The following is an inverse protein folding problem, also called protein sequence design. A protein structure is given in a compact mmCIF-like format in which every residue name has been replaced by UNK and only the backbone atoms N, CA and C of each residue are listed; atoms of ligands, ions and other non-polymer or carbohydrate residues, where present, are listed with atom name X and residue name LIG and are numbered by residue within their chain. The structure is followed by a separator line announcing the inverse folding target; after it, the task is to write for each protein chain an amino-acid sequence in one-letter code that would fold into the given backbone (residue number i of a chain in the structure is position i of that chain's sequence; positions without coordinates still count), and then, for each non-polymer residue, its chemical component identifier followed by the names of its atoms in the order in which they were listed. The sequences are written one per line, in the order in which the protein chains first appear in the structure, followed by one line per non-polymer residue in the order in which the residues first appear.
data_IF_726460570471
#
_entry.id   IF_726460570471
#
_cell.length_a   1.000
_cell.length_b   1.000
_cell.length_c   1.000
_cell.angle_alpha   90.00
_cell.angle_beta   90.00
_cell.angle_gamma   90.00
#
_symmetry.space_group_name_H-M   'P 1'
#
loop_
_entity.id
_entity.type
_entity.pdbx_description
1 polymer ?
#
# COMPACT_ATOMS: atom_id res chain seq x y z
N UNK A 1 -29.70 0.63 33.33
CA UNK A 1 -29.29 -0.67 31.96
C UNK A 1 -28.01 -0.24 31.66
N UNK A 2 -26.98 -0.97 31.82
CA UNK A 2 -25.82 -1.19 31.22
C UNK A 2 -25.79 -1.44 29.63
N UNK A 3 -25.70 -1.51 28.99
CA UNK A 3 -25.55 -1.98 27.68
C UNK A 3 -23.87 -2.47 27.46
N UNK A 4 -23.53 -3.22 27.72
CA UNK A 4 -22.54 -3.88 27.19
C UNK A 4 -22.02 -4.29 26.22
N UNK A 5 -21.54 -3.14 25.33
CA UNK A 5 -20.84 -3.86 23.92
C UNK A 5 -19.60 -4.53 24.35
N UNK A 6 -20.40 -5.52 23.84
CA UNK A 6 -19.81 -6.73 23.61
C UNK A 6 -18.72 -6.32 22.26
N UNK A 7 -17.35 -6.22 22.79
CA UNK A 7 -16.09 -6.35 21.57
C UNK A 7 -16.25 -7.70 20.54
N UNK A 8 -17.13 -7.83 19.44
CA UNK A 8 -16.99 -8.95 18.55
C UNK A 8 -15.41 -9.72 18.56
N UNK A 9 -15.40 -10.69 18.53
CA UNK A 9 -14.24 -11.71 18.79
C UNK A 9 -13.23 -11.24 17.31
N UNK A 10 -12.69 -10.34 17.27
CA UNK A 10 -11.39 -10.09 15.82
C UNK A 10 -11.45 -11.51 15.44
N UNK A 11 -12.13 -11.54 13.98
CA UNK A 11 -11.23 -12.51 12.66
C UNK A 11 -9.83 -13.03 13.24
N UNK A 12 -9.57 -14.01 13.49
CA UNK A 12 -7.82 -14.19 13.31
C UNK A 12 -7.06 -13.79 12.13
N UNK A 13 -5.97 -13.29 12.27
CA UNK A 13 -5.24 -12.83 11.72
C UNK A 13 -4.91 -13.20 10.67
N UNK A 14 -4.43 -12.97 9.49
CA UNK A 14 -3.88 -13.62 8.46
C UNK A 14 -2.74 -13.62 7.96
N UNK A 15 -1.74 -12.62 9.39
CA UNK A 15 -0.26 -12.31 9.24
C UNK A 15 0.43 -13.67 9.69
N UNK A 16 1.16 -14.29 8.73
CA UNK A 16 2.50 -15.37 9.39
C UNK A 16 3.33 -14.76 10.05
N UNK A 17 3.87 -13.60 9.79
CA UNK A 17 4.51 -12.79 10.04
C UNK A 17 3.88 -11.87 10.81
N UNK A 18 4.08 -12.22 12.68
CA UNK A 18 3.56 -11.09 13.53
C UNK A 18 4.39 -10.10 13.85
N UNK A 19 5.80 -9.63 13.46
CA UNK A 19 6.40 -8.89 14.33
C UNK A 19 5.86 -7.07 14.18
N UNK A 20 4.83 -6.96 13.43
CA UNK A 20 4.39 -5.73 12.92
C UNK A 20 3.37 -5.50 14.15
N UNK A 21 2.44 -6.69 14.03
CA UNK A 21 1.23 -6.84 15.70
C UNK A 21 1.66 -6.88 17.25
N UNK A 22 2.99 -7.72 16.87
CA UNK A 22 3.44 -7.57 18.53
C UNK A 22 3.64 -6.30 19.15
N UNK A 23 3.87 -5.05 18.27
CA UNK A 23 4.66 -3.86 18.45
C UNK A 23 2.97 -2.58 18.24
N UNK A 24 2.37 -3.27 18.50
CA UNK A 24 0.86 -2.33 18.83
C UNK A 24 0.83 -1.45 20.20
N UNK A 25 0.22 -0.86 20.38
CA UNK A 25 0.14 -0.50 21.85
C UNK A 25 -0.61 -1.52 22.61
N UNK A 26 -0.31 -1.31 23.91
CA UNK A 26 -1.44 -2.27 24.58
C UNK A 26 -2.96 -1.93 24.65
N UNK A 27 -4.23 -2.84 24.33
CA UNK A 27 -5.73 -2.61 24.15
C UNK A 27 -6.04 -1.01 24.83
N UNK A 28 -5.11 -1.03 26.41
CA UNK A 28 -5.92 0.19 26.98
C UNK A 28 -5.49 1.51 26.21
N UNK A 29 -4.34 1.53 25.54
CA UNK A 29 -3.53 2.59 24.89
C UNK A 29 -4.54 3.01 23.69
N UNK A 30 -5.02 1.75 23.31
CA UNK A 30 -5.56 1.88 21.93
C UNK A 30 -6.86 2.72 21.03
N UNK A 31 -7.16 3.63 20.51
CA UNK A 31 -8.28 4.75 20.73
C UNK A 31 -9.16 3.70 20.47
N UNK A 32 -10.81 4.72 21.09
CA UNK A 32 -11.75 4.28 20.38
C UNK A 32 -12.55 4.57 19.27
N UNK A 33 -12.53 3.15 18.50
CA UNK A 33 -12.59 3.03 17.51
C UNK A 33 -14.69 3.88 16.96
N UNK A 34 -15.02 4.57 16.65
CA UNK A 34 -16.44 4.78 16.62
C UNK A 34 -17.09 5.15 15.02
N UNK A 35 -16.76 4.02 14.50
CA UNK A 35 -17.81 3.60 13.18
C UNK A 35 -19.06 3.47 13.09
N UNK A 36 -19.65 4.65 13.48
CA UNK A 36 -20.87 5.12 13.40
C UNK A 36 -21.80 5.44 12.11
N UNK A 37 -21.05 5.68 11.66
CA UNK A 37 -21.51 6.32 9.69
C UNK A 37 -21.67 4.75 8.97
N UNK A 38 -22.82 4.67 8.44
CA UNK A 38 -23.00 3.62 7.63
C UNK A 38 -21.51 3.24 6.60
N UNK A 39 -20.94 4.04 5.95
CA UNK A 39 -19.58 3.85 5.08
C UNK A 39 -18.30 3.31 5.72
N UNK A 40 -18.32 3.35 7.41
CA UNK A 40 -17.23 3.07 8.12
C UNK A 40 -17.63 1.36 8.70
N UNK A 41 -18.96 1.16 8.16
CA UNK A 41 -19.15 -0.41 8.84
C UNK A 41 -18.96 -1.67 7.90
N UNK A 42 -17.23 -1.67 8.23
CA UNK A 42 -16.53 -2.76 7.17
C UNK A 42 -16.69 -4.28 8.60
N UNK A 43 -16.87 -5.40 7.73
CA UNK A 43 -16.85 -6.79 8.13
C UNK A 43 -15.74 -7.03 8.61
N UNK A 44 -15.42 -8.30 8.95
CA UNK A 44 -14.42 -8.57 9.90
C UNK A 44 -13.21 -9.11 9.27
N UNK A 45 -13.59 -9.39 8.01
CA UNK A 45 -12.64 -10.01 7.01
C UNK A 45 -12.64 -8.85 5.82
N UNK A 46 -11.45 -7.76 5.58
CA UNK A 46 -11.00 -6.97 4.42
C UNK A 46 -9.95 -6.62 4.17
N UNK A 47 -9.56 -6.97 2.85
CA UNK A 47 -8.14 -6.62 1.84
C UNK A 47 -8.50 -5.17 1.37
N UNK A 48 -8.20 -4.33 1.73
CA UNK A 48 -8.13 -2.93 1.02
C UNK A 48 -8.04 -2.91 -0.60
N UNK A 49 -7.07 -3.58 -1.07
CA UNK A 49 -6.50 -4.10 -2.47
C UNK A 49 -8.01 -4.58 -2.82
N UNK A 50 -8.74 -5.16 -2.68
CA UNK A 50 -9.92 -5.83 -2.75
C UNK A 50 -11.04 -4.75 -3.14
N UNK A 51 -10.76 -3.85 -2.22
CA UNK A 51 -11.83 -2.76 -2.26
C UNK A 51 -11.95 -1.63 -3.04
N UNK A 52 -10.29 -1.62 -3.41
CA UNK A 52 -10.43 -0.46 -4.05
C UNK A 52 -10.27 -0.39 -5.35
N UNK A 53 -9.31 -1.82 -5.94
CA UNK A 53 -9.30 -1.89 -7.03
C UNK A 53 -10.09 -3.11 -7.71
N UNK A 54 -10.08 -4.27 -7.17
CA UNK A 54 -10.69 -5.95 -7.56
C UNK A 54 -12.14 -6.08 -8.02
N UNK A 55 -12.90 -4.75 -6.93
CA UNK A 55 -14.47 -4.75 -6.64
C UNK A 55 -14.61 -4.45 -8.09
N UNK A 56 -14.36 -2.96 -8.46
CA UNK A 56 -14.95 -2.29 -9.89
C UNK A 56 -14.32 -3.37 -11.04
N UNK A 57 -13.60 -3.89 -11.39
CA UNK A 57 -13.20 -4.72 -12.09
C UNK A 57 -14.58 -5.74 -12.26
N UNK A 58 -14.85 -6.63 -10.91
CA UNK A 58 -15.59 -7.57 -11.37
C UNK A 58 -17.12 -6.60 -11.31
N UNK A 59 -17.48 -5.40 -10.98
CA UNK A 59 -18.58 -4.87 -11.75
C UNK A 59 -18.63 -3.94 -12.82
N UNK A 60 -17.74 -4.87 -13.68
CA UNK A 60 -17.65 -4.21 -15.27
C UNK A 60 -16.77 -2.93 -15.45
N UNK A 61 -16.45 -2.24 -14.67
CA UNK A 61 -16.00 -0.95 -14.98
C UNK A 61 -14.24 -0.89 -15.23
N UNK A 62 -13.84 -2.22 -15.27
CA UNK A 62 -12.41 -2.54 -15.55
C UNK A 62 -11.78 -1.54 -16.60
N UNK A 63 -11.79 -1.17 -17.90
CA UNK A 63 -11.92 -0.62 -19.02
C UNK A 63 -11.44 0.49 -18.40
N UNK A 64 -12.03 1.53 -17.41
CA UNK A 64 -12.49 2.39 -17.11
C UNK A 64 -10.99 2.90 -16.79
N UNK A 65 -10.53 4.26 -17.36
CA UNK A 65 -8.95 4.70 -16.79
C UNK A 65 -9.17 5.18 -15.11
N UNK A 66 -8.33 4.64 -14.62
CA UNK A 66 -7.79 5.22 -13.16
C UNK A 66 -6.02 5.93 -12.87
N UNK A 67 -5.14 5.90 -13.96
CA UNK A 67 -4.29 6.30 -13.38
C UNK A 67 -3.98 7.31 -14.76
N UNK A 68 -3.15 8.47 -14.74
CA UNK A 68 -2.32 8.76 -15.77
C UNK A 68 -0.65 9.39 -15.27
N UNK A 69 0.14 8.39 -16.18
CA UNK A 69 1.15 8.48 -15.99
C UNK A 69 1.81 9.07 -16.89
N UNK A 70 3.14 9.09 -17.07
CA UNK A 70 3.47 10.30 -18.10
C UNK A 70 3.64 9.66 -19.63
N UNK A 71 3.97 8.82 -19.90
CA UNK A 71 3.64 8.02 -21.10
C UNK A 71 2.09 7.61 -21.52
N UNK A 72 1.32 6.96 -20.59
CA UNK A 72 -0.07 6.11 -20.97
C UNK A 72 -0.66 6.33 -19.58
N UNK A 73 -2.04 6.11 -20.12
CA UNK A 73 -3.52 5.92 -19.39
C UNK A 73 -3.19 4.71 -18.95
N UNK A 74 -3.58 4.20 -17.73
CA UNK A 74 -3.56 3.21 -17.04
C UNK A 74 -5.46 2.98 -16.89
N UNK A 75 -5.89 1.53 -17.48
CA UNK A 75 -7.51 1.09 -16.62
C UNK A 75 -7.29 0.53 -15.66
N UNK A 76 -8.50 0.19 -15.17
CA UNK A 76 -8.67 -0.46 -13.61
C UNK A 76 -8.04 -1.82 -13.96
N UNK A 77 -8.61 -2.39 -14.77
CA UNK A 77 -8.05 -4.10 -15.53
C UNK A 77 -6.49 -4.04 -15.93
N UNK A 78 -6.26 -3.09 -16.77
CA UNK A 78 -4.05 -3.05 -16.76
C UNK A 78 -4.06 -3.16 -15.43
N UNK A 79 -4.14 -1.78 -14.37
CA UNK A 79 -3.80 -1.73 -12.80
C UNK A 79 -3.82 -3.28 -12.06
N UNK A 80 -4.89 -3.77 -12.46
CA UNK A 80 -5.55 -5.22 -11.81
C UNK A 80 -4.22 -6.28 -12.12
N UNK A 81 -4.52 -6.28 -13.84
CA UNK A 81 -3.42 -7.12 -13.86
C UNK A 81 -1.88 -7.15 -13.77
N UNK A 82 -1.58 -5.85 -13.78
CA UNK A 82 0.14 -5.84 -13.39
C UNK A 82 0.24 -5.93 -12.05
N UNK A 83 -0.84 -5.62 -11.00
CA UNK A 83 -0.78 -5.57 -9.32
C UNK A 83 -1.00 -7.02 -9.47
N UNK A 84 -1.87 -7.83 -10.21
CA UNK A 84 -1.38 -9.10 -9.65
C UNK A 84 -0.24 -10.56 -10.18
N UNK A 85 0.00 -9.58 -11.36
CA UNK A 85 1.43 -10.76 -11.86
C UNK A 85 2.60 -10.37 -11.03
N UNK A 86 2.84 -8.83 -10.26
CA UNK A 86 3.93 -8.20 -9.32
C UNK A 86 3.52 -9.53 -7.97
N UNK A 87 2.26 -9.52 -7.35
CA UNK A 87 2.00 -10.05 -6.27
C UNK A 87 2.40 -11.71 -6.24
N UNK A 88 2.25 -12.18 -7.48
CA UNK A 88 2.80 -13.68 -7.63
C UNK A 88 4.42 -13.39 -7.71
N UNK A 89 5.13 -13.00 -8.09
CA UNK A 89 6.62 -12.14 -8.09
C UNK A 89 7.05 -12.43 -6.66
N UNK A 90 6.22 -10.93 -5.98
CA UNK A 90 6.36 -11.78 -4.38
C UNK A 90 6.28 -12.60 -3.63
N UNK A 91 5.28 -13.70 -4.27
CA UNK A 91 4.92 -14.89 -3.29
C UNK A 91 5.90 -16.25 -3.63
N UNK A 92 5.96 -16.21 -5.02
CA UNK A 92 5.99 -16.96 -5.43
C UNK A 92 8.14 -17.19 -5.94
N UNK A 93 8.52 -15.91 -6.23
CA UNK A 93 9.67 -15.62 -6.62
C UNK A 93 10.95 -15.07 -5.38
N UNK A 94 10.23 -14.27 -4.66
CA UNK A 94 11.18 -13.53 -3.48
C UNK A 94 10.31 -14.09 -2.09
N UNK A 95 9.64 -15.41 -1.70
CA UNK A 95 9.02 -15.70 -0.75
C UNK A 95 8.27 -14.80 0.27
N UNK A 96 7.31 -13.95 -0.20
CA UNK A 96 6.26 -13.11 0.98
C UNK A 96 5.52 -13.81 1.39
N UNK A 97 5.75 -13.86 2.57
CA UNK A 97 4.13 -14.43 3.38
C UNK A 97 3.52 -13.53 3.98
N UNK A 98 2.42 -13.64 4.27
CA UNK A 98 1.73 -12.87 5.20
C UNK A 98 2.20 -11.73 6.30
N UNK A 99 2.27 -9.93 6.28
CA UNK A 99 2.90 -9.61 7.73
C UNK A 99 4.37 -9.46 7.50
N UNK A 100 4.95 -9.86 6.15
CA UNK A 100 5.95 -9.48 5.81
C UNK A 100 6.30 -7.99 5.15
N UNK A 101 6.98 -7.13 5.87
CA UNK A 101 7.24 -5.57 5.10
C UNK A 101 8.15 -5.58 4.11
N UNK A 102 7.58 -4.74 3.19
CA UNK A 102 8.24 -5.20 2.05
C UNK A 102 8.00 -2.94 1.64
N UNK A 103 9.39 -2.54 1.81
CA UNK A 103 9.94 -1.11 1.30
C UNK A 103 9.29 -1.14 -0.23
N UNK A 104 9.02 0.20 -0.39
CA UNK A 104 8.17 0.61 -1.53
C UNK A 104 9.09 2.28 -1.69
N UNK A 105 10.06 2.12 -2.86
CA UNK A 105 10.67 3.04 -3.23
C UNK A 105 10.73 3.59 -4.67
N UNK A 106 10.37 4.59 -4.60
CA UNK A 106 9.95 5.43 -6.14
C UNK A 106 9.18 6.68 -6.57
N UNK A 107 9.37 7.57 -7.53
CA UNK A 107 8.84 8.52 -7.60
C UNK A 107 7.29 8.23 -7.79
N UNK A 108 6.29 9.37 -7.95
CA UNK A 108 4.85 8.97 -8.15
C UNK A 108 4.75 8.52 -9.83
N UNK A 109 4.09 7.17 -9.51
CA UNK A 109 3.95 6.33 -10.86
C UNK A 109 3.14 5.11 -11.00
N UNK A 110 2.43 5.15 -11.97
CA UNK A 110 1.45 3.51 -11.95
C UNK A 110 2.10 2.89 -11.76
N UNK A 111 3.45 2.34 -11.65
CA UNK A 111 4.12 1.45 -11.24
C UNK A 111 4.26 1.71 -9.89
N UNK A 112 4.35 2.53 -9.23
CA UNK A 112 4.96 2.22 -7.90
C UNK A 112 3.47 1.94 -7.13
N UNK A 113 2.23 2.41 -7.97
CA UNK A 113 0.79 2.55 -7.29
C UNK A 113 0.40 0.65 -7.66
N UNK A 114 0.83 -0.15 -8.61
CA UNK A 114 0.90 -1.31 -8.85
C UNK A 114 1.69 -2.28 -7.97
N UNK A 115 2.99 -1.37 -7.93
CA UNK A 115 3.49 -2.42 -6.73
C UNK A 115 2.88 -2.28 -5.34
N UNK A 116 2.48 -1.21 -4.50
CA UNK A 116 1.50 -1.16 -3.49
C UNK A 116 0.36 -1.86 -3.60
N UNK A 117 -0.47 -1.91 -4.65
CA UNK A 117 -1.32 -2.65 -4.69
C UNK A 117 -0.84 -4.69 -4.72
N UNK A 118 0.09 -5.15 -5.25
CA UNK A 118 0.76 -5.98 -5.14
C UNK A 118 1.15 -6.44 -3.91
N UNK A 119 1.76 -5.45 -3.16
CA UNK A 119 2.17 -5.88 -1.75
C UNK A 119 0.53 -6.44 -0.80
N UNK A 120 0.01 -5.28 -0.81
CA UNK A 120 -1.03 -5.23 0.05
C UNK A 120 -2.10 -6.91 -0.39
N UNK A 121 -2.54 -7.27 -1.81
CA UNK A 121 -3.23 -8.34 -1.96
C UNK A 121 -2.14 -9.57 -1.46
N UNK A 122 -0.83 -9.30 -1.47
CA UNK A 122 -0.37 -10.80 -1.23
C UNK A 122 -0.45 -10.74 0.45
N UNK A 123 -0.83 -9.68 1.25
CA UNK A 123 -1.01 -9.69 2.71
C UNK A 123 0.65 -9.04 3.39
N UNK A 124 0.87 -8.29 2.83
CA UNK A 124 1.85 -7.84 2.84
C UNK A 124 2.13 -6.39 3.73
N UNK A 125 3.30 -5.71 4.16
CA UNK A 125 3.00 -4.42 5.03
C UNK A 125 3.67 -3.58 3.65
N UNK A 126 2.91 -2.49 3.19
CA UNK A 126 3.65 -1.82 2.50
C UNK A 126 4.55 -0.86 3.58
N UNK A 127 6.17 -0.18 2.87
CA UNK A 127 6.66 0.55 3.97
C UNK A 127 6.93 1.76 2.85
N UNK A 128 6.43 2.99 2.57
CA UNK A 128 6.69 3.90 1.71
C UNK A 128 7.98 4.46 2.13
N UNK A 129 8.88 4.68 1.30
CA UNK A 129 9.98 6.09 1.59
C UNK A 129 10.33 6.94 0.04
N UNK A 130 10.59 7.89 0.58
CA UNK A 130 10.70 8.57 -0.50
C UNK A 130 12.18 8.36 -1.25
N UNK A 131 11.85 9.00 -2.20
CA UNK A 131 12.96 9.10 -3.43
C UNK A 131 14.33 9.65 -2.60
N UNK A 132 14.36 10.61 -2.44
CA UNK A 132 15.09 11.99 -1.42
C UNK A 132 16.11 10.94 -0.38
N UNK A 133 15.42 9.97 0.67
CA UNK A 133 16.00 9.23 1.39
C UNK A 133 17.78 8.81 1.33
N UNK A 134 18.77 8.97 1.87
CA UNK A 134 19.76 8.56 1.51
C UNK A 134 19.96 6.92 2.58
N UNK A 135 21.15 6.52 1.96
CA UNK A 135 21.11 5.22 2.83
C UNK A 135 21.22 4.90 4.43
N UNK A 136 21.86 6.06 5.03
CA UNK A 136 21.64 6.18 6.56
C UNK A 136 19.97 6.25 6.70
N UNK A 137 19.05 6.97 6.43
CA UNK A 137 17.64 7.23 6.42
C UNK A 137 17.03 5.56 5.77
N UNK A 138 17.32 5.56 5.24
CA UNK A 138 16.69 3.80 4.75
C UNK A 138 16.93 2.88 5.52
N UNK A 139 18.26 2.79 6.06
CA UNK A 139 18.83 1.44 6.72
C UNK A 139 18.30 1.70 8.05
N UNK A 140 18.01 2.81 8.88
CA UNK A 140 17.07 3.34 10.06
C UNK A 140 15.68 2.93 9.96
N UNK A 141 15.39 2.89 8.51
CA UNK A 141 13.92 2.47 8.35
C UNK A 141 13.59 0.71 7.99
N UNK A 142 14.18 0.29 7.24
CA UNK A 142 14.97 -0.95 7.46
C UNK A 142 14.58 -1.78 8.39
N UNK A 143 15.77 -1.22 9.86
CA UNK A 143 15.95 -2.33 11.15
C UNK A 143 14.91 -1.95 11.74
N UNK A 144 14.44 -0.54 11.80
CA UNK A 144 13.12 -0.36 12.77
C UNK A 144 12.30 -1.14 12.07
N UNK A 145 11.77 -1.27 10.83
CA UNK A 145 10.36 -1.94 10.73
C UNK A 145 10.76 -3.98 10.34
N UNK A 146 11.67 -3.88 10.26
CA UNK A 146 12.40 -5.34 9.96
C UNK A 146 11.94 -5.74 8.64
N UNK A 147 12.58 -4.89 7.71
CA UNK A 147 12.14 -4.89 6.71
C UNK A 147 12.55 -6.48 6.18
N UNK A 148 11.98 -6.92 5.37
CA UNK A 148 12.91 -7.93 4.52
C UNK A 148 12.35 -8.27 2.59
N UNK A 149 11.54 -7.38 2.34
CA UNK A 149 11.94 -7.43 0.89
C UNK A 149 11.98 -5.71 0.57
N UNK A 150 12.47 -5.31 -0.78
CA UNK A 150 11.83 -4.47 -1.24
C UNK A 150 11.83 -4.15 -2.83
N UNK A 151 10.65 -3.58 -3.63
CA UNK A 151 10.29 -3.04 -4.62
C UNK A 151 11.01 -1.39 -4.49
N UNK A 152 11.66 -1.79 -5.59
CA UNK A 152 12.92 -0.28 -5.52
C UNK A 152 12.83 0.63 -7.25
N UNK A 153 12.45 1.71 -7.48
CA UNK A 153 12.93 2.00 -8.42
C UNK A 153 14.42 1.99 -8.95
N UNK A 154 14.91 1.51 -10.28
CA UNK A 154 16.36 1.56 -10.44
C UNK A 154 17.32 2.42 -10.70
N UNK A 155 16.63 3.73 -10.56
CA UNK A 155 16.94 4.61 -10.70
C UNK A 155 17.34 5.14 -9.18
N UNK A 156 16.87 4.43 -8.09
CA UNK A 156 16.97 4.79 -6.50
C UNK A 156 17.77 3.72 -5.91
N UNK A 157 18.30 3.04 -6.86
CA UNK A 157 19.25 1.90 -6.31
C UNK A 157 20.26 1.78 -5.74
N UNK A 158 21.04 2.60 -5.70
CA UNK A 158 22.30 2.82 -5.46
C UNK A 158 22.10 2.80 -3.70
N UNK A 159 21.40 4.23 -3.57
CA UNK A 159 21.29 4.57 -2.19
C UNK A 159 20.62 3.35 -1.02
N UNK A 160 20.04 2.28 -1.73
CA UNK A 160 19.27 1.20 -1.32
C UNK A 160 20.21 -0.17 -1.09
N UNK A 161 21.11 -0.57 -1.88
CA UNK A 161 21.70 -1.16 -1.61
C UNK A 161 23.03 -0.81 -1.07
N UNK A 162 23.46 0.73 -1.03
CA UNK A 162 24.54 1.18 0.07
C UNK A 162 23.75 0.98 1.75
N UNK A 163 22.28 0.72 1.94
CA UNK A 163 21.55 0.67 3.16
C UNK A 163 21.30 -0.65 3.17
N UNK A 164 21.21 -1.45 2.38
CA UNK A 164 21.10 -3.49 1.92
C UNK A 164 22.15 -3.93 2.81
N UNK A 165 23.69 -2.89 2.58
CA UNK A 165 25.14 -4.11 3.53
C UNK A 165 25.05 -4.21 4.45
N UNK A 166 24.47 -3.29 5.15
CA UNK A 166 23.81 -2.74 6.32
C UNK A 166 22.80 -3.35 7.51
N UNK A 167 22.34 -3.48 6.70
CA UNK A 167 20.55 -4.12 6.91
C UNK A 167 20.32 -5.76 6.47
N UNK A 168 20.91 -6.83 7.66
CA UNK A 168 20.94 -8.44 7.15
C UNK A 168 19.56 -8.78 6.87
N UNK A 169 18.78 -7.99 7.33
CA UNK A 169 16.92 -8.28 7.30
C UNK A 169 16.48 -8.51 5.64
N UNK A 170 17.35 -7.45 5.16
CA UNK A 170 16.63 -6.75 3.44
C UNK A 170 17.43 -7.79 2.85
N UNK A 171 16.97 -8.98 2.61
CA UNK A 171 17.57 -10.12 1.56
C UNK A 171 16.70 -9.95 0.34
N UNK A 172 15.60 -10.04 -0.29
CA UNK A 172 14.86 -9.66 -1.41
C UNK A 172 14.95 -8.12 -1.77
N UNK A 173 15.22 -7.87 -3.12
CA UNK A 173 15.10 -7.02 -3.34
C UNK A 173 15.01 -6.93 -4.81
N UNK A 174 14.00 -6.14 -5.75
CA UNK A 174 13.90 -6.33 -7.20
C UNK A 174 13.68 -4.83 -7.50
N UNK A 175 14.11 -4.72 -8.76
CA UNK A 175 13.68 -3.46 -9.58
C UNK A 175 13.06 -3.06 -10.76
N UNK A 176 11.87 -1.70 -10.20
CA UNK A 176 11.47 -2.03 -11.47
C UNK A 176 11.76 -0.47 -12.36
N UNK A 177 11.35 -0.46 -13.32
CA UNK A 177 11.35 1.06 -13.85
C UNK A 177 9.84 1.87 -13.93
N UNK A 178 9.58 3.51 -14.31
CA UNK A 178 8.61 3.89 -14.03
C UNK A 178 7.87 3.79 -15.38
N UNK A 179 8.66 3.47 -16.23
CA UNK A 179 7.82 3.20 -17.30
C UNK A 179 7.03 1.70 -18.17
N UNK A 180 7.40 0.41 -16.90
CA UNK A 180 7.15 -0.73 -17.00
C UNK A 180 7.83 -1.65 -17.16
N UNK A 181 9.44 -1.31 -17.64
CA UNK A 181 9.93 -2.07 -18.08
C UNK A 181 11.07 -2.70 -16.70
N UNK A 182 12.00 -2.98 -17.04
CA UNK A 182 13.44 -3.45 -16.37
C UNK A 182 12.96 -5.06 -16.05
N UNK A 183 13.92 -5.50 -14.42
CA UNK A 183 13.76 -6.26 -13.74
C UNK A 183 12.31 -7.20 -13.58
N UNK A 184 11.99 -6.22 -12.64
CA UNK A 184 10.41 -6.72 -11.84
C UNK A 184 9.24 -6.98 -13.15
N UNK A 185 9.48 -6.13 -14.32
CA UNK A 185 8.50 -6.22 -15.17
C UNK A 185 8.54 -7.49 -16.05
N UNK A 186 10.19 -8.20 -16.50
CA UNK A 186 10.45 -9.42 -17.19
C UNK A 186 10.06 -10.50 -15.99
N UNK A 187 10.15 -10.26 -14.60
CA UNK A 187 9.73 -11.54 -13.95
C UNK A 187 8.05 -10.99 -14.19
N UNK A 188 7.36 -10.62 -13.93
CA UNK A 188 6.06 -10.25 -13.96
C UNK A 188 5.27 -11.11 -15.13
N UNK A 189 5.77 -10.66 -16.53
CA UNK A 189 5.38 -10.84 -17.51
C UNK A 189 5.20 -12.31 -17.82
N UNK A 190 6.07 -13.08 -16.67
CA UNK A 190 6.07 -14.79 -17.22
C UNK A 190 4.29 -15.14 -15.94
N UNK A 191 3.83 -14.65 -15.51
CA UNK A 191 3.20 -14.56 -14.15
C UNK A 191 1.99 -14.14 -15.12
N UNK A 192 0.43 -15.20 -14.76
CA UNK A 192 -0.84 -15.01 -14.47
C UNK A 192 -1.12 -13.55 -14.35
N UNK A 193 -2.01 -13.10 -14.68
CA UNK A 193 -3.05 -11.91 -14.58
C UNK A 193 -3.18 -12.06 -13.55
N UNK A 194 -3.49 -13.01 -12.82
CA UNK A 194 -4.93 -13.47 -11.72
C UNK A 194 -4.29 -13.43 -10.62
N UNK A 195 -4.22 -13.07 -9.56
CA UNK A 195 -4.38 -13.53 -8.21
C UNK A 195 -5.08 -13.30 -7.42
N UNK A 196 -5.34 -14.51 -6.12
CA UNK A 196 -6.43 -14.67 -5.34
C UNK A 196 -5.69 -13.93 -3.94
N UNK A 197 -6.10 -12.96 -3.64
CA UNK A 197 -5.52 -11.78 -2.76
C UNK A 197 -5.91 -12.92 -1.16
N UNK A 198 -5.25 -12.49 -0.44
CA UNK A 198 -4.67 -12.65 1.02
C UNK A 198 -6.13 -12.15 1.79
N UNK A 199 -7.06 -13.45 2.14
CA UNK A 199 -8.35 -12.92 2.99
C UNK A 199 -7.32 -12.45 4.39
N UNK A 200 -7.37 -11.00 4.43
CA UNK A 200 -6.57 -10.61 5.61
C UNK A 200 -7.99 -10.15 6.56
N UNK A 201 -7.60 -10.16 7.97
CA UNK A 201 -8.52 -9.00 8.67
C UNK A 201 -8.88 -7.88 8.59
N UNK A 202 -9.71 -6.91 8.76
CA UNK A 202 -9.84 -5.76 8.85
C UNK A 202 -8.99 -4.88 9.78
N UNK A 203 -8.40 -5.84 10.82
CA UNK A 203 -7.34 -4.88 11.59
C UNK A 203 -5.99 -5.63 11.45
N UNK A 204 -5.51 -6.17 10.43
CA UNK A 204 -4.48 -6.33 10.19
C UNK A 204 -3.85 -5.45 9.43
N UNK A 205 -2.37 -4.87 9.88
CA UNK A 205 -1.78 -4.19 9.60
C UNK A 205 -1.16 -4.06 7.64
N UNK A 206 -1.66 -3.20 7.10
CA UNK A 206 -1.26 -2.81 5.78
C UNK A 206 -0.05 -2.35 5.16
N UNK A 207 -0.03 -0.99 6.12
CA UNK A 207 0.93 0.14 5.95
C UNK A 207 1.48 0.65 6.96
N UNK A 208 2.98 0.88 7.25
CA UNK A 208 3.95 1.62 7.96
C UNK A 208 3.99 2.91 7.11
N UNK A 209 3.58 3.61 7.73
CA UNK A 209 4.32 5.17 6.79
C UNK A 209 5.25 6.05 8.31
N UNK A 210 6.14 6.21 7.60
CA UNK A 210 7.67 6.65 8.16
C UNK A 210 6.97 8.39 8.34
N UNK A 211 7.44 8.99 10.01
CA UNK A 211 7.70 10.53 10.02
C UNK A 211 8.77 10.44 10.36
N UNK A 212 9.31 11.71 10.27
CA UNK A 212 10.60 12.50 10.57
C UNK A 212 10.99 12.48 11.80
N UNK A 213 9.81 12.48 12.97
CA UNK A 213 9.88 13.05 14.12
C UNK A 213 10.42 14.05 14.52
N UNK A 214 10.15 14.60 15.48
CA UNK A 214 10.88 15.88 16.55
C UNK A 214 12.03 15.67 16.94
N UNK A 215 12.18 14.43 17.50
CA UNK A 215 13.47 13.64 17.98
C UNK A 215 14.62 13.48 16.93
N UNK A 216 14.24 13.48 15.65
CA UNK A 216 15.62 12.73 14.62
C UNK A 216 15.27 11.52 14.65
N UNK A 217 14.40 10.58 15.32
CA UNK A 217 13.95 9.15 15.39
C UNK A 217 13.04 9.00 14.21
N UNK A 218 12.99 8.10 13.11
CA UNK A 218 11.82 7.98 12.77
C UNK A 218 11.13 7.32 13.09
N UNK A 219 9.46 7.68 13.43
CA UNK A 219 8.65 7.08 14.25
C UNK A 219 7.72 6.12 12.72
N UNK A 220 7.26 5.31 13.08
CA UNK A 220 6.03 4.28 12.23
C UNK A 220 5.18 4.15 12.52
N UNK A 221 4.31 4.48 11.93
CA UNK A 221 2.85 4.86 12.27
C UNK A 221 1.98 3.59 11.83
N UNK A 222 1.32 2.43 12.42
CA UNK A 222 0.86 1.56 11.93
C UNK A 222 -0.78 1.60 11.08
N UNK A 223 -1.55 0.91 10.21
CA UNK A 223 -2.38 1.76 9.39
C UNK A 223 -2.59 0.24 9.20
N UNK A 224 -4.02 -0.31 9.59
CA UNK A 224 -4.96 -0.97 9.06
C UNK A 224 -5.61 -0.81 7.58
N UNK A 225 -6.18 -2.24 7.22
CA UNK A 225 -6.84 -2.74 6.25
C UNK A 225 -7.85 -1.05 6.28
N UNK A 226 -9.03 -1.82 7.23
CA UNK A 226 -9.95 -0.56 7.76
C UNK A 226 -10.11 0.97 7.63
N UNK A 227 -8.40 1.17 8.12
CA UNK A 227 -8.46 2.49 8.46
C UNK A 227 -8.38 3.15 6.98
N UNK A 228 -7.17 2.68 5.67
CA UNK A 228 -7.38 2.81 4.68
C UNK A 228 -8.72 3.33 3.92
N UNK A 229 -9.82 2.51 4.33
CA UNK A 229 -10.69 2.28 3.65
C UNK A 229 -11.60 3.25 4.28
N UNK A 230 -11.83 3.70 5.30
CA UNK A 230 -12.42 4.73 7.00
C UNK A 230 -11.69 6.24 6.16
N UNK A 231 -10.27 6.12 5.97
CA UNK A 231 -9.60 7.53 5.35
C UNK A 231 -10.41 8.07 3.77
N UNK A 232 -10.80 7.09 3.37
CA UNK A 232 -11.50 7.11 1.75
C UNK A 232 -13.03 7.51 1.64
N UNK A 233 -13.44 7.11 3.44
CA UNK A 233 -15.37 7.05 3.15
C UNK A 233 -15.27 8.61 3.94
N UNK A 234 -14.77 8.90 5.02
CA UNK A 234 -15.15 9.79 5.88
C UNK A 234 -14.73 11.39 5.62
N UNK A 235 -13.80 11.61 4.61
CA UNK A 235 -13.79 13.43 4.24
C UNK A 235 -14.00 13.50 2.89
N UNK A 236 -13.71 12.56 2.00
CA UNK A 236 -13.80 13.11 0.56
C UNK A 236 -15.41 13.05 -0.49
N UNK A 237 -16.08 12.29 0.07
CA UNK A 237 -17.22 12.34 -0.29
C UNK A 237 -18.46 13.75 0.39
N UNK A 238 -18.06 13.77 1.70
CA UNK A 238 -18.64 14.81 2.20
C UNK A 238 -18.30 16.25 2.31
N UNK A 239 -16.74 16.11 1.86
CA UNK A 239 -16.18 17.78 1.65
C UNK A 239 -15.90 17.81 0.41
N UNK A 240 -15.22 17.28 -0.30
CA UNK A 240 -14.37 17.31 -1.49
C UNK A 240 -15.96 17.25 -2.78
N UNK A 241 -17.04 16.44 -2.50
CA UNK A 241 -18.25 15.88 -3.59
C UNK A 241 -17.62 15.98 -4.41
N UNK A 242 -16.64 14.99 -5.29
CA UNK A 242 -16.22 14.84 -6.41
C UNK A 242 -17.14 14.36 -7.23
N UNK A 243 -16.92 15.24 -8.88
CA UNK A 243 -17.69 14.74 -9.98
C UNK A 243 -17.00 13.36 -10.66
N UNK A 244 -17.68 12.49 -10.92
CA UNK A 244 -17.30 11.74 -12.07
C UNK A 244 -16.21 11.75 -13.18
N UNK A 245 -16.01 12.73 -13.81
CA UNK A 245 -15.37 13.41 -14.61
C UNK A 245 -13.95 13.99 -13.72
N UNK A 246 -14.19 14.39 -12.86
CA UNK A 246 -12.55 14.80 -12.00
C UNK A 246 -11.47 13.91 -11.54
N UNK A 247 -10.56 14.53 -11.99
CA UNK A 247 -8.72 14.20 -11.92
C UNK A 247 -8.40 14.63 -11.17
N UNK A 248 -7.70 13.98 -10.14
CA UNK A 248 -7.05 14.40 -8.89
C UNK A 248 -5.44 14.65 -9.44
N UNK A 249 -4.45 15.45 -9.51
CA UNK A 249 -3.36 15.93 -9.61
C UNK A 249 -2.81 16.43 -8.07
N UNK A 250 -1.85 15.77 -7.81
CA UNK A 250 -0.86 16.65 -7.07
C UNK A 250 0.63 15.97 -6.69
N UNK A 251 1.35 16.46 -6.20
CA UNK A 251 2.69 16.27 -6.07
C UNK A 251 3.12 15.87 -4.40
N UNK A 252 2.39 15.47 -3.73
CA UNK A 252 2.76 14.82 -2.12
C UNK A 252 3.17 13.50 -2.60
N UNK A 253 4.46 12.90 -2.45
CA UNK A 253 4.99 11.47 -2.40
C UNK A 253 3.90 10.47 -2.17
N UNK A 254 3.92 9.48 -2.93
CA UNK A 254 2.92 7.93 -2.49
C UNK A 254 3.57 7.77 -1.37
N UNK A 255 4.67 7.68 -1.12
CA UNK A 255 5.20 7.65 0.72
C UNK A 255 4.91 8.22 1.40
N UNK A 256 4.28 9.15 1.44
CA UNK A 256 3.41 9.60 2.60
C UNK A 256 1.77 9.31 2.58
N UNK A 257 1.11 8.77 4.09
CA UNK A 257 -0.36 8.87 4.22
C UNK A 257 -1.24 9.55 3.37
N UNK A 258 -0.86 11.02 3.52
CA UNK A 258 -1.41 12.27 2.48
C UNK A 258 -0.88 11.94 1.17
N UNK A 259 0.02 11.58 0.49
CA UNK A 259 -0.13 11.59 -0.68
C UNK A 259 -0.82 10.44 -1.10
N UNK A 260 -0.49 8.81 -0.35
CA UNK A 260 -1.13 8.04 -0.84
C UNK A 260 -3.05 8.13 -0.94
N UNK A 261 -3.56 8.66 0.62
CA UNK A 261 -4.46 8.72 0.33
C UNK A 261 -5.53 9.81 -0.43
N UNK A 262 -4.73 10.77 -0.64
CA UNK A 262 -5.70 11.84 -1.46
C UNK A 262 -4.91 11.57 -2.89
N UNK A 263 -4.11 10.29 -3.39
CA UNK A 263 -3.85 10.69 -4.97
C UNK A 263 -4.02 9.23 -5.62
N UNK A 264 -3.91 7.92 -4.73
CA UNK A 264 -4.12 6.89 -4.82
C UNK A 264 -5.47 6.37 -4.12
N UNK A 265 -5.59 6.38 -3.28
CA UNK A 265 -6.76 5.70 -2.36
C UNK A 265 -8.05 5.91 -2.30
N UNK A 266 -8.10 7.46 -2.19
CA UNK A 266 -9.72 8.25 -2.36
C UNK A 266 -9.96 8.00 -3.91
N UNK A 267 -8.85 8.48 -5.12
CA UNK A 267 -9.36 8.32 -6.04
C UNK A 267 -9.71 6.99 -6.89
N UNK A 268 -9.13 6.07 -6.38
CA UNK A 268 -9.69 4.69 -7.00
C UNK A 268 -11.14 4.14 -6.19
N UNK A 269 -10.85 4.67 -4.89
CA UNK A 269 -12.10 4.07 -4.14
C UNK A 269 -13.45 4.86 -4.73
N UNK A 270 -13.49 5.40 -5.27
CA UNK A 270 -14.70 6.06 -5.80
C UNK A 270 -14.50 6.16 -7.89
N UNK A 271 -13.72 5.58 -8.01
CA UNK A 271 -13.84 5.53 -9.46
C UNK A 271 -13.22 6.96 -10.10
N UNK A 272 -12.43 7.82 -9.83
CA UNK A 272 -12.15 8.84 -9.96
C UNK A 272 -10.54 8.82 -10.56
N UNK A 273 -9.98 9.50 -11.86
CA UNK A 273 -8.60 9.28 -12.49
C UNK A 273 -8.07 10.12 -11.52
N UNK A 274 -6.62 9.13 -11.38
CA UNK A 274 -5.86 10.21 -10.95
C UNK A 274 -4.01 10.67 -11.95
N UNK A 275 -3.80 11.51 -11.95
CA UNK A 275 -2.64 11.85 -12.72
C UNK A 275 -1.85 12.41 -11.44
N UNK A 276 -0.63 11.42 -11.97
CA UNK A 276 1.03 11.74 -11.02
C UNK A 276 1.73 13.00 -12.57
N UNK A 277 2.08 13.93 -11.44
CA UNK A 277 2.57 14.97 -12.00
C UNK A 277 4.24 14.14 -12.04
N UNK A 278 4.64 14.52 -13.48
CA UNK A 278 5.93 14.33 -13.94
C UNK A 278 6.88 14.75 -12.92
N UNK A 279 7.84 14.11 -11.87
CA UNK A 279 9.26 15.22 -11.44
C UNK A 279 10.01 15.62 -12.62
N UNK A 280 10.53 16.53 -13.28
CA UNK A 280 11.70 17.06 -14.19
C UNK A 280 12.87 16.80 -13.68
#
# INVERSE_FOLDING_TARGET
MSTSSGTAAGAGTAHVDTFARERLPPPPQMPDLLFELPGLQFGPRLNCASELLDRWVAQGQGARACLIGAHRRWSYAELQAEANRIARVLVEDMGLVPGNRVLLRGGNSPMLAACWFAVVKAGGIAVGTMPLLRARELAAIVDKAQVTHALCDARLAEELELARRQCPTLTQVRHFAVDGGGELAALASSKPATFANVDTAADDICLIAFTSGTTGVPKGTLHFHRDVMAASACWPPHVLRPRADDVFIGSPPLAFTFGLGGLLVFPLAWLFLTAFKTEL
#
